data_IF_655741720704
#
_entry.id   IF_655741720704
#
_cell.length_a   1.000
_cell.length_b   1.000
_cell.length_c   1.000
_cell.angle_alpha   90.00
_cell.angle_beta   90.00
_cell.angle_gamma   90.00
#
_symmetry.space_group_name_H-M   'P 1'
#
loop_
_entity.id
_entity.type
_entity.pdbx_description
1 polymer ?
#
# COMPACT_ATOMS: atom_id res chain seq x y z
N UNK A 1 -0.02 1.77 -7.18
CA UNK A 1 -0.95 0.76 -6.15
C UNK A 1 -0.05 -0.98 -6.10
N UNK A 2 -0.30 -1.59 -5.20
CA UNK A 2 0.40 -2.69 -5.04
C UNK A 2 0.39 -3.50 -6.64
N UNK A 3 -0.94 -3.32 -6.76
CA UNK A 3 -1.24 -4.19 -8.25
C UNK A 3 -0.66 -3.59 -9.73
N UNK A 4 -0.26 -2.23 -9.66
CA UNK A 4 0.58 -1.77 -10.78
C UNK A 4 1.91 -2.55 -10.82
N UNK A 5 2.76 -2.89 -9.20
CA UNK A 5 3.89 -3.17 -9.17
C UNK A 5 4.13 -4.50 -9.43
N UNK A 6 3.17 -5.43 -9.78
CA UNK A 6 2.96 -7.12 -9.52
C UNK A 6 2.91 -7.02 -11.36
N UNK A 7 2.39 -5.84 -11.58
CA UNK A 7 1.92 -6.35 -13.47
C UNK A 7 3.45 -5.74 -14.13
N UNK A 8 3.86 -5.01 -13.45
CA UNK A 8 5.68 -4.91 -13.83
C UNK A 8 6.59 -5.64 -13.70
N UNK A 9 6.28 -6.45 -12.37
CA UNK A 9 7.11 -7.72 -12.13
C UNK A 9 6.85 -8.77 -12.96
N UNK A 10 5.83 -8.90 -13.13
CA UNK A 10 5.38 -10.35 -14.21
C UNK A 10 6.28 -9.94 -15.48
N UNK A 11 5.60 -8.81 -15.94
CA UNK A 11 6.38 -8.41 -17.09
C UNK A 11 7.65 -8.70 -17.24
N UNK A 12 8.42 -7.83 -16.76
CA UNK A 12 9.93 -7.86 -16.41
C UNK A 12 10.46 -9.08 -16.18
N UNK A 13 10.01 -9.89 -15.62
CA UNK A 13 10.25 -11.39 -14.90
C UNK A 13 9.93 -12.70 -16.12
N UNK A 14 9.21 -11.83 -16.71
CA UNK A 14 8.43 -13.40 -17.61
C UNK A 14 9.35 -13.90 -18.64
N UNK A 15 9.60 -14.84 -18.66
CA UNK A 15 10.04 -16.12 -19.89
C UNK A 15 9.81 -16.31 -20.72
N UNK A 16 8.39 -15.95 -21.38
CA UNK A 16 7.50 -15.65 -22.27
C UNK A 16 8.16 -14.11 -22.91
N UNK A 17 8.85 -14.42 -24.21
CA UNK A 17 9.21 -13.18 -25.18
C UNK A 17 8.52 -12.12 -25.10
N UNK A 18 6.74 -12.61 -25.61
CA UNK A 18 6.01 -11.62 -25.83
C UNK A 18 5.14 -10.81 -24.44
N UNK A 19 5.29 -11.30 -23.40
CA UNK A 19 4.96 -10.98 -22.28
C UNK A 19 6.23 -9.93 -21.94
N UNK A 20 7.45 -9.90 -22.05
CA UNK A 20 8.58 -9.58 -21.46
C UNK A 20 8.37 -8.38 -22.41
N UNK A 21 8.45 -8.07 -23.92
CA UNK A 21 7.99 -7.06 -25.02
C UNK A 21 7.12 -6.00 -24.38
N UNK A 22 6.04 -6.34 -23.44
CA UNK A 22 5.09 -5.29 -22.42
C UNK A 22 6.29 -4.70 -21.82
N UNK A 23 7.62 -4.88 -20.93
CA UNK A 23 8.31 -4.11 -19.96
C UNK A 23 8.16 -2.94 -20.60
N UNK A 24 8.42 -2.44 -21.67
CA UNK A 24 9.07 -1.26 -22.13
C UNK A 24 7.49 -0.24 -21.50
N UNK A 25 6.69 -0.48 -21.90
CA UNK A 25 5.10 -0.22 -21.88
C UNK A 25 4.38 0.11 -20.59
N UNK A 26 5.39 -0.86 -19.66
CA UNK A 26 4.62 -0.53 -18.54
C UNK A 26 5.04 0.44 -17.45
N UNK A 27 4.30 1.47 -17.35
CA UNK A 27 4.49 2.65 -16.34
C UNK A 27 3.83 3.03 -15.39
N UNK A 28 3.77 3.63 -14.19
CA UNK A 28 3.45 4.03 -13.02
C UNK A 28 3.29 5.71 -12.77
N UNK A 29 1.69 5.82 -12.32
CA UNK A 29 1.74 7.32 -12.28
C UNK A 29 1.03 7.04 -10.44
N UNK A 30 1.43 8.51 -9.86
CA UNK A 30 0.35 8.55 -8.92
C UNK A 30 -1.25 8.67 -9.34
N UNK A 31 -2.27 8.08 -8.46
CA UNK A 31 -3.96 8.80 -8.63
C UNK A 31 -4.11 9.86 -8.78
N UNK A 32 -4.68 10.37 -9.41
CA UNK A 32 -5.53 11.91 -10.18
C UNK A 32 -6.05 12.14 -8.81
N UNK A 33 -5.87 13.63 -9.21
CA UNK A 33 -6.51 14.52 -7.64
C UNK A 33 -8.31 14.72 -8.37
N UNK A 34 -8.82 13.67 -7.26
CA UNK A 34 -10.14 13.88 -7.08
C UNK A 34 -10.61 15.10 -6.72
N UNK A 35 -12.00 15.27 -6.70
CA UNK A 35 -12.98 16.49 -6.33
C UNK A 35 -12.61 16.90 -4.92
N UNK A 36 -11.59 16.49 -4.10
CA UNK A 36 -11.50 17.24 -2.79
C UNK A 36 -10.50 17.89 -2.93
N UNK A 37 -9.81 18.21 -4.43
CA UNK A 37 -8.45 18.96 -4.69
C UNK A 37 -6.77 19.01 -4.20
N UNK A 38 -7.09 17.58 -3.86
CA UNK A 38 -5.88 17.64 -2.99
C UNK A 38 -5.35 16.14 -3.60
N UNK A 39 -4.10 15.35 -4.36
CA UNK A 39 -3.40 14.24 -4.40
C UNK A 39 -3.53 13.60 -2.97
N UNK A 40 -3.42 12.50 -3.00
CA UNK A 40 -3.96 11.34 -2.26
C UNK A 40 -3.52 9.84 -2.63
N UNK A 41 -3.13 9.17 -1.79
CA UNK A 41 -2.49 7.83 -1.89
C UNK A 41 -2.84 7.10 -0.86
N UNK A 42 -3.14 5.71 -1.46
CA UNK A 42 -3.48 4.95 -0.17
C UNK A 42 -2.42 3.67 -0.22
N UNK A 43 -1.58 3.79 1.12
CA UNK A 43 -0.63 2.88 1.22
C UNK A 43 -0.83 1.66 2.42
N UNK A 44 -0.26 0.75 2.13
CA UNK A 44 -0.12 -0.42 3.03
C UNK A 44 1.06 -0.03 3.99
N UNK A 45 1.05 -0.01 5.33
CA UNK A 45 1.81 0.12 6.15
C UNK A 45 2.29 -1.73 7.07
N UNK A 46 4.05 -1.86 6.65
CA UNK A 46 4.13 -2.91 7.35
C UNK A 46 4.82 -2.62 8.48
N UNK A 47 4.09 -2.44 9.46
CA UNK A 47 4.58 -2.08 11.20
C UNK A 47 5.42 -3.84 11.47
N UNK A 48 6.40 -3.24 11.62
CA UNK A 48 7.37 -4.21 13.12
C UNK A 48 7.28 -3.87 14.19
N UNK A 49 7.15 -5.18 14.71
CA UNK A 49 6.20 -4.80 16.27
C UNK A 49 6.80 -5.98 17.29
N UNK A 50 7.11 -5.69 18.51
CA UNK A 50 7.68 -6.48 19.17
C UNK A 50 6.53 -7.41 20.40
N UNK A 51 5.98 -8.27 20.94
CA UNK A 51 5.23 -8.73 21.28
C UNK A 51 5.34 -8.60 22.94
N UNK A 52 4.97 -8.02 23.41
CA UNK A 52 4.61 -7.62 24.83
C UNK A 52 5.23 -8.96 25.96
N UNK A 53 4.89 -9.90 25.35
CA UNK A 53 5.20 -11.63 25.93
C UNK A 53 6.22 -12.22 25.89
N UNK A 54 6.69 -11.77 24.79
CA UNK A 54 8.17 -12.45 24.26
C UNK A 54 9.54 -12.63 25.72
N UNK A 55 10.01 -13.56 25.86
CA UNK A 55 10.92 -14.24 27.05
C UNK A 55 12.59 -13.47 26.78
N UNK A 56 12.38 -12.88 25.28
CA UNK A 56 13.38 -12.45 24.64
C UNK A 56 14.08 -10.78 24.27
N UNK A 57 13.21 -9.84 24.82
CA UNK A 57 12.83 -8.34 24.48
C UNK A 57 14.10 -7.76 24.05
N UNK A 58 15.09 -8.03 24.26
CA UNK A 58 16.32 -7.24 23.78
C UNK A 58 16.75 -8.08 22.55
N UNK A 59 16.70 -9.13 22.73
CA UNK A 59 17.43 -9.63 21.20
C UNK A 59 16.39 -9.49 19.99
N UNK A 60 15.04 -9.42 20.27
CA UNK A 60 13.48 -8.73 19.14
C UNK A 60 14.14 -7.70 19.18
N UNK A 61 14.42 -6.34 20.31
CA UNK A 61 15.00 -5.35 19.82
C UNK A 61 16.23 -5.30 19.04
N UNK A 62 17.69 -5.99 18.73
CA UNK A 62 18.73 -5.58 18.04
C UNK A 62 18.26 -6.63 16.81
N UNK A 63 17.21 -7.76 16.49
CA UNK A 63 16.88 -8.37 15.43
C UNK A 63 16.57 -7.13 14.68
N UNK A 64 15.21 -6.14 15.02
CA UNK A 64 14.51 -5.29 14.26
C UNK A 64 15.51 -3.92 14.13
N UNK A 65 16.79 -3.62 15.00
CA UNK A 65 17.30 -2.89 14.43
C UNK A 65 18.82 -3.10 13.35
N UNK A 66 19.12 -4.48 13.45
CA UNK A 66 19.75 -5.21 12.13
C UNK A 66 18.59 -5.48 11.22
N UNK A 67 17.52 -5.76 11.03
CA UNK A 67 17.12 -5.26 9.75
C UNK A 67 16.79 -4.04 9.21
N UNK A 68 17.21 -2.83 9.93
CA UNK A 68 16.51 -1.38 9.35
C UNK A 68 18.68 -0.88 9.15
N UNK A 69 19.51 -1.85 9.30
CA UNK A 69 20.17 -1.11 9.03
C UNK A 69 20.70 -1.21 7.33
N UNK A 70 21.21 -0.41 7.00
CA UNK A 70 21.88 -0.62 5.44
C UNK A 70 22.14 -1.32 4.57
N UNK A 71 22.69 -1.79 5.20
CA UNK A 71 23.19 -3.25 4.62
C UNK A 71 22.00 -4.40 4.57
N UNK A 72 21.02 -4.72 4.83
CA UNK A 72 19.81 -5.09 4.84
C UNK A 72 18.95 -4.33 4.09
N UNK A 73 18.44 -2.79 4.40
CA UNK A 73 17.39 -2.16 3.54
C UNK A 73 17.66 -1.90 2.19
N UNK A 74 18.73 -1.56 1.96
CA UNK A 74 19.43 -1.09 0.70
C UNK A 74 19.30 -2.49 -0.29
N UNK A 75 19.60 -3.59 -0.42
CA UNK A 75 19.65 -4.51 -1.26
C UNK A 75 18.11 -5.07 -1.32
N UNK A 76 17.28 -5.12 0.05
CA UNK A 76 15.59 -5.33 -0.26
C UNK A 76 14.93 -4.23 -1.22
N UNK A 77 15.47 -2.82 -0.53
CA UNK A 77 14.67 -1.72 -1.63
C UNK A 77 15.08 -1.79 -3.52
N UNK A 78 16.29 -2.54 -3.16
CA UNK A 78 16.51 -2.53 -4.95
C UNK A 78 16.07 -3.98 -5.16
N UNK A 79 15.97 -5.38 -4.72
CA UNK A 79 15.21 -6.21 -5.43
C UNK A 79 13.64 -6.12 -5.40
N UNK A 80 12.80 -5.32 -4.62
CA UNK A 80 11.90 -5.05 -4.73
C UNK A 80 11.43 -3.54 -5.96
N UNK A 81 12.49 -3.29 -6.35
CA UNK A 81 12.22 -2.24 -7.60
C UNK A 81 11.35 -1.08 -7.23
N UNK A 82 11.69 -0.88 -5.91
CA UNK A 82 11.04 0.17 -5.45
C UNK A 82 9.15 -0.23 -4.77
N UNK A 83 8.97 -1.39 -5.24
CA UNK A 83 7.50 -1.58 -3.79
C UNK A 83 7.60 -1.37 -2.80
N UNK A 84 8.57 -1.57 -1.83
CA UNK A 84 8.89 -1.73 -0.60
C UNK A 84 10.02 0.07 -0.32
N UNK A 85 9.09 0.80 0.26
CA UNK A 85 9.84 2.36 0.55
C UNK A 85 9.83 2.63 1.56
N UNK A 86 11.09 2.54 1.87
CA UNK A 86 11.99 2.91 3.35
C UNK A 86 11.07 4.43 4.08
N UNK A 87 10.50 4.12 5.41
CA UNK A 87 10.04 5.32 5.97
C UNK A 87 11.02 6.28 6.21
N UNK A 88 12.73 6.36 6.62
CA UNK A 88 12.97 7.22 6.53
C UNK A 88 13.51 7.50 5.16
N UNK A 89 13.59 9.78 5.56
CA UNK A 89 14.34 10.19 3.97
C UNK A 89 15.40 9.54 3.81
N UNK A 90 16.41 9.44 4.40
CA UNK A 90 17.88 9.19 3.71
C UNK A 90 17.80 8.46 2.81
N UNK A 91 16.41 7.29 2.33
CA UNK A 91 15.88 6.65 1.28
C UNK A 91 15.86 6.93 0.30
N UNK A 92 15.12 8.31 0.26
CA UNK A 92 14.95 9.52 -1.15
C UNK A 92 15.99 9.48 -1.66
N UNK A 93 17.07 9.08 -1.67
CA UNK A 93 18.38 9.30 -2.28
C UNK A 93 18.42 7.93 -3.04
N UNK A 94 17.63 6.79 -2.93
CA UNK A 94 18.87 5.31 -3.33
C UNK A 94 18.56 5.12 -4.94
N UNK A 95 19.28 4.65 -5.19
CA UNK A 95 19.34 4.43 -6.89
C UNK A 95 18.16 4.57 -7.47
N UNK A 96 17.40 3.13 -6.77
CA UNK A 96 16.27 2.69 -7.57
C UNK A 96 15.43 3.84 -8.05
N UNK A 97 15.00 4.65 -7.73
CA UNK A 97 14.60 6.17 -7.95
C UNK A 97 15.09 6.63 -9.20
N UNK A 98 16.22 6.54 -9.23
CA UNK A 98 16.51 6.97 -10.65
C UNK A 98 16.04 6.22 -11.90
N UNK A 99 15.32 5.11 -11.98
CA UNK A 99 14.01 4.58 -12.42
C UNK A 99 12.78 5.73 -12.38
N UNK A 100 12.31 6.20 -13.64
CA UNK A 100 11.30 6.73 -13.56
C UNK A 100 9.75 5.92 -13.68
N UNK A 101 9.98 4.37 -13.57
CA UNK A 101 9.06 3.71 -13.30
C UNK A 101 8.99 3.20 -11.75
N UNK A 102 9.76 3.63 -11.06
CA UNK A 102 9.75 3.55 -9.61
C UNK A 102 9.36 5.03 -8.83
N UNK A 103 9.62 5.87 -9.35
CA UNK A 103 9.35 8.03 -8.67
C UNK A 103 8.06 7.53 -8.04
N UNK A 104 6.98 7.10 -8.88
CA UNK A 104 5.91 7.19 -8.44
C UNK A 104 5.62 6.49 -7.21
N UNK A 105 6.27 5.74 -6.63
CA UNK A 105 6.15 4.80 -5.41
C UNK A 105 6.63 5.70 -4.54
N UNK A 106 8.37 6.28 -4.46
CA UNK A 106 8.81 7.23 -3.73
C UNK A 106 7.78 8.50 -3.51
N UNK A 107 7.13 9.36 -4.73
CA UNK A 107 6.60 10.11 -4.38
C UNK A 107 5.47 10.06 -3.60
N UNK A 108 4.71 8.94 -3.89
CA UNK A 108 3.09 8.33 -3.11
C UNK A 108 3.42 8.72 -1.69
N UNK A 109 4.70 8.15 -0.54
CA UNK A 109 4.64 8.67 0.42
C UNK A 109 4.46 10.15 1.06
N UNK A 110 4.71 11.14 0.74
CA UNK A 110 4.09 12.09 0.59
C UNK A 110 3.37 12.75 0.76
N UNK A 111 1.91 12.41 0.05
CA UNK A 111 0.68 12.30 -0.25
C UNK A 111 -0.31 11.59 0.53
N UNK A 112 0.72 9.89 0.70
CA UNK A 112 0.07 9.13 1.14
C UNK A 112 -0.76 9.29 2.71
N UNK A 113 -2.33 8.43 2.75
CA UNK A 113 -3.21 9.23 4.00
C UNK A 113 -3.17 7.17 4.50
N UNK A 114 -3.28 7.19 5.66
CA UNK A 114 -3.49 6.13 6.63
C UNK A 114 -5.28 5.73 6.29
N UNK A 115 -5.66 4.34 6.10
CA UNK A 115 -6.96 3.85 6.24
C UNK A 115 -7.56 4.59 7.54
N UNK A 116 -8.90 5.32 7.23
CA UNK A 116 -9.80 5.85 8.69
C UNK A 116 -8.63 7.34 8.60
N UNK A 117 -8.17 7.99 8.18
CA UNK A 117 -7.81 9.65 7.99
C UNK A 117 -8.62 10.40 8.69
N UNK A 118 -9.70 10.78 7.53
CA UNK A 118 -10.77 11.25 8.06
C UNK A 118 -11.87 11.69 9.35
N UNK A 119 -11.36 10.58 10.31
CA UNK A 119 -11.71 10.07 11.90
C UNK A 119 -11.13 9.77 12.29
N UNK A 120 -11.47 9.16 14.03
CA UNK A 120 -10.70 8.10 14.64
C UNK A 120 -9.87 7.09 13.97
N UNK A 121 -8.80 7.35 13.79
CA UNK A 121 -8.49 5.57 13.35
C UNK A 121 -7.85 4.68 14.70
N UNK A 122 -8.74 3.56 14.12
CA UNK A 122 -7.70 2.31 15.58
C UNK A 122 -8.86 1.81 15.52
N UNK A 123 -9.45 1.06 16.31
CA UNK A 123 -10.13 0.09 16.29
C UNK A 123 -11.58 -0.22 15.51
N UNK A 124 -12.15 1.15 14.80
CA UNK A 124 -12.95 1.53 14.53
C UNK A 124 -12.69 0.97 12.58
N UNK A 125 -11.55 1.81 12.43
CA UNK A 125 -11.06 1.82 11.39
C UNK A 125 -10.52 -0.27 10.66
N UNK A 126 -10.13 -0.49 11.58
CA UNK A 126 -9.35 -1.92 11.74
C UNK A 126 -10.73 -3.00 11.55
N UNK A 127 -11.72 -2.49 12.23
CA UNK A 127 -12.66 -3.62 12.06
C UNK A 127 -13.32 -3.29 10.59
N UNK A 128 -14.08 -1.67 10.24
CA UNK A 128 -14.36 -1.54 8.85
C UNK A 128 -13.40 -2.20 7.71
N UNK A 129 -12.48 -2.14 7.89
CA UNK A 129 -11.22 -2.74 6.92
C UNK A 129 -11.30 -4.34 7.12
N UNK A 130 -11.18 -4.91 7.81
CA UNK A 130 -11.05 -6.39 8.40
C UNK A 130 -12.61 -7.06 7.61
N UNK A 131 -13.82 -6.44 8.02
CA UNK A 131 -14.98 -6.98 7.52
C UNK A 131 -15.34 -6.56 5.92
N UNK A 132 -14.20 -5.87 4.83
CA UNK A 132 -13.66 -5.75 3.70
C UNK A 132 -15.06 -5.03 3.36
N UNK A 133 -15.56 -3.84 4.24
CA UNK A 133 -16.60 -3.18 3.60
C UNK A 133 -16.66 -2.55 2.37
N UNK A 134 -15.84 -2.23 1.76
CA UNK A 134 -15.37 -1.50 0.64
C UNK A 134 -15.13 -2.09 -0.71
N UNK A 135 -14.37 -3.47 -0.49
CA UNK A 135 -14.23 -4.78 -1.31
C UNK A 135 -15.69 -5.16 -1.79
N UNK A 136 -16.49 -5.41 -0.52
CA UNK A 136 -17.88 -6.36 -1.06
C UNK A 136 -18.37 -5.16 -1.60
N UNK A 137 -18.71 -3.26 -1.03
CA UNK A 137 -19.21 -2.66 -2.17
C UNK A 137 -18.90 -2.65 -3.50
N UNK A 138 -17.64 -2.58 -3.88
CA UNK A 138 -17.25 -2.74 -5.00
C UNK A 138 -17.83 -3.99 -6.27
N UNK A 139 -17.78 -4.61 -5.14
CA UNK A 139 -18.03 -6.52 -5.92
C UNK A 139 -19.31 -6.75 -6.22
N UNK A 140 -20.14 -6.22 -5.19
CA UNK A 140 -21.76 -5.63 -5.46
C UNK A 140 -21.99 -5.09 -6.55
N UNK A 141 -21.59 -4.01 -6.54
CA UNK A 141 -21.64 -3.33 -7.87
C UNK A 141 -21.22 -3.52 -9.19
N UNK A 142 -20.09 -4.02 -9.45
CA UNK A 142 -19.36 -4.51 -10.27
C UNK A 142 -19.92 -6.20 -10.88
N UNK A 143 -20.64 -6.75 -9.76
CA UNK A 143 -21.28 -8.05 -10.35
C UNK A 143 -22.84 -8.00 -10.90
N UNK A 144 -22.96 -6.63 -10.52
CA UNK A 144 -24.71 -6.43 -10.67
C UNK A 144 -25.70 -7.13 -10.00
N UNK A 145 -25.10 -7.57 -8.70
CA UNK A 145 -25.66 -8.11 -7.47
C UNK A 145 -26.58 -7.09 -6.79
N UNK A 146 -25.90 -5.42 -7.27
CA UNK A 146 -26.41 -4.60 -6.90
C UNK A 146 -26.51 -3.27 -7.15
N UNK A 147 -27.50 -2.55 -7.54
CA UNK A 147 -26.99 -0.68 -7.97
C UNK A 147 -25.32 -0.60 -7.27
N UNK A 148 -25.06 0.49 -8.15
CA UNK A 148 -23.55 1.27 -7.29
C UNK A 148 -24.77 2.06 -5.84
N UNK A 149 -25.52 2.64 -6.18
CA UNK A 149 -26.47 3.41 -4.93
C UNK A 149 -26.49 2.29 -3.64
N UNK A 150 -27.53 1.41 -4.36
CA UNK A 150 -27.65 0.25 -3.19
C UNK A 150 -26.17 -0.05 -2.64
N UNK A 151 -25.19 -0.38 -3.07
CA UNK A 151 -23.93 -1.01 -2.81
C UNK A 151 -23.59 0.02 -1.83
N UNK A 152 -23.39 1.48 -1.41
CA UNK A 152 -22.75 2.00 -1.19
C UNK A 152 -23.65 2.24 0.04
N UNK A 153 -24.98 2.53 -0.21
CA UNK A 153 -25.89 2.70 0.79
C UNK A 153 -25.63 1.23 2.15
N UNK A 154 -25.28 0.33 1.60
CA UNK A 154 -25.24 -1.03 2.51
C UNK A 154 -24.03 -1.33 3.05
N UNK A 155 -23.01 -0.65 2.59
CA UNK A 155 -21.31 0.11 2.72
C UNK A 155 -21.91 0.90 3.75
N UNK A 156 -22.42 1.53 4.17
CA UNK A 156 -22.89 2.83 4.86
C UNK A 156 -22.66 2.01 6.14
N UNK A 157 -24.48 1.50 5.86
CA UNK A 157 -24.59 0.77 7.45
C UNK A 157 -23.73 0.13 8.06
N UNK A 158 -23.33 -1.13 7.25
CA UNK A 158 -22.27 -1.63 7.86
C UNK A 158 -21.06 -0.65 8.72
N UNK A 159 -20.32 0.18 8.23
CA UNK A 159 -19.64 1.23 8.60
C UNK A 159 -20.29 2.19 9.57
N UNK A 160 -21.48 2.23 10.04
CA UNK A 160 -22.02 2.95 11.26
C UNK A 160 -21.82 1.75 12.09
N UNK A 161 -21.55 0.26 12.20
CA UNK A 161 -21.56 -0.29 13.20
C UNK A 161 -19.93 -0.05 13.58
N UNK A 162 -19.18 0.29 13.08
CA UNK A 162 -17.68 0.17 13.71
C UNK A 162 -17.49 1.82 14.11
N UNK A 163 -18.38 2.63 13.15
CA UNK A 163 -17.89 4.36 13.69
C UNK A 163 -19.70 4.44 14.53
N UNK A 164 -19.08 3.95 15.62
CA UNK A 164 -20.21 4.30 16.78
C UNK A 164 -20.27 6.33 16.94
N UNK A 165 -21.12 7.21 16.18
CA UNK A 165 -21.40 8.81 15.94
C UNK A 165 -22.20 8.66 17.17
#
# INVERSE_FOLDING_TARGET
TANGISVYYATKNATDPKVKELEPDVFHANFPTGPAGRPTEFNLFFNQMIFKYTKYPKAAKEFLRFMMEDEQVNPWVTASLGYVTPALATYEGHPVWKDPKATPYRDSMKIMLPSGHAGKMGYASAGALADFIIVNMVAEAASGSKTPKEAAERAQKRAERYYKV
#
